data_IF_311856738872
#
_entry.id   IF_311856738872
#
_cell.length_a   1.000
_cell.length_b   1.000
_cell.length_c   1.000
_cell.angle_alpha   90.00
_cell.angle_beta   90.00
_cell.angle_gamma   90.00
#
_symmetry.space_group_name_H-M   'P 1'
#
loop_
_entity.id
_entity.type
_entity.pdbx_description
1 polymer ?
#
# COMPACT_ATOMS: atom_id res chain seq x y z
N UNK A 1 -23.04 -6.70 13.29
CA UNK A 1 -22.86 -5.53 12.24
C UNK A 1 -21.36 -6.22 11.71
N UNK A 2 -20.39 -7.39 12.27
CA UNK A 2 -19.55 -7.79 11.96
C UNK A 2 -19.71 -9.08 11.18
N UNK A 3 -20.34 -9.90 11.37
CA UNK A 3 -21.17 -11.03 10.87
C UNK A 3 -21.86 -10.49 9.45
N UNK A 4 -21.92 -9.78 9.20
CA UNK A 4 -22.76 -9.01 8.24
C UNK A 4 -21.42 -8.85 6.81
N UNK A 5 -20.74 -7.91 7.57
CA UNK A 5 -19.09 -7.68 6.88
C UNK A 5 -18.34 -9.12 6.49
N UNK A 6 -18.63 -9.92 7.54
CA UNK A 6 -17.80 -11.51 6.53
C UNK A 6 -18.60 -12.26 5.71
N UNK A 7 -20.14 -12.18 5.79
CA UNK A 7 -20.79 -12.42 5.01
C UNK A 7 -20.34 -11.95 3.49
N UNK A 8 -20.84 -10.60 3.50
CA UNK A 8 -21.00 -9.97 2.20
C UNK A 8 -19.12 -10.15 1.55
N UNK A 9 -18.30 -10.00 2.70
CA UNK A 9 -16.59 -10.52 2.18
C UNK A 9 -17.16 -11.97 1.59
N UNK A 10 -17.22 -12.61 1.82
CA UNK A 10 -17.51 -14.09 1.02
C UNK A 10 -18.22 -13.79 0.07
N UNK A 11 -19.58 -13.17 -0.11
CA UNK A 11 -19.91 -13.73 -1.58
C UNK A 11 -19.98 -12.28 -2.41
N UNK A 12 -18.91 -11.51 -1.98
CA UNK A 12 -18.05 -10.51 -2.87
C UNK A 12 -16.88 -11.55 -3.66
N UNK A 13 -16.16 -11.57 -2.42
CA UNK A 13 -15.05 -12.87 -3.25
C UNK A 13 -15.18 -13.82 -4.51
N UNK A 14 -16.19 -14.75 -3.84
CA UNK A 14 -16.41 -15.54 -4.87
C UNK A 14 -16.80 -15.41 -6.35
N UNK A 15 -17.71 -14.09 -6.69
CA UNK A 15 -17.51 -13.94 -8.32
C UNK A 15 -16.51 -13.10 -8.65
N UNK A 16 -16.22 -12.40 -7.83
CA UNK A 16 -14.52 -11.81 -8.15
C UNK A 16 -13.49 -12.81 -8.52
N UNK A 17 -13.03 -13.85 -7.62
CA UNK A 17 -12.32 -15.18 -8.01
C UNK A 17 -12.59 -15.46 -9.35
N UNK A 18 -14.09 -15.97 -9.90
CA UNK A 18 -14.29 -16.44 -10.93
C UNK A 18 -13.92 -15.55 -12.09
N UNK A 19 -14.49 -14.18 -12.22
CA UNK A 19 -13.67 -13.34 -13.18
C UNK A 19 -12.26 -13.32 -13.29
N UNK A 20 -11.83 -13.13 -12.48
CA UNK A 20 -10.07 -13.51 -12.48
C UNK A 20 -9.59 -14.75 -13.45
N UNK A 21 -10.86 -16.12 -12.63
CA UNK A 21 -10.04 -17.25 -13.19
C UNK A 21 -10.51 -17.71 -14.92
N UNK A 22 -11.45 -16.98 -14.95
CA UNK A 22 -11.73 -16.09 -16.42
C UNK A 22 -10.97 -15.70 -17.62
N UNK A 23 -10.88 -14.76 -16.94
CA UNK A 23 -9.29 -13.66 -17.47
C UNK A 23 -8.04 -14.47 -17.88
N UNK A 24 -7.72 -15.50 -16.80
CA UNK A 24 -6.63 -15.81 -16.43
C UNK A 24 -7.06 -17.34 -18.18
N UNK A 25 -7.79 -17.69 -18.09
CA UNK A 25 -8.21 -18.53 -19.11
C UNK A 25 -7.95 -18.13 -20.15
N UNK A 26 -8.39 -16.91 -20.44
CA UNK A 26 -8.50 -16.15 -21.70
C UNK A 26 -7.24 -15.87 -22.14
N UNK A 27 -6.32 -15.07 -21.69
CA UNK A 27 -5.15 -15.19 -21.68
C UNK A 27 -3.98 -16.13 -21.80
N UNK A 28 -4.61 -17.92 -21.75
CA UNK A 28 -4.16 -19.02 -22.36
C UNK A 28 -4.38 -19.18 -23.55
N UNK A 29 -5.38 -18.45 -24.19
CA UNK A 29 -6.29 -18.88 -25.31
C UNK A 29 -5.13 -18.15 -26.85
N UNK A 30 -5.30 -18.34 -27.61
CA UNK A 30 -4.76 -17.71 -28.85
C UNK A 30 -6.14 -16.36 -29.20
N UNK A 31 -5.67 -15.31 -28.84
CA UNK A 31 -6.05 -14.30 -29.11
C UNK A 31 -5.50 -13.13 -30.22
N UNK A 32 -6.88 -12.27 -30.82
CA UNK A 32 -5.79 -11.10 -31.65
C UNK A 32 -4.91 -10.35 -31.06
N UNK A 33 -4.23 -9.41 -31.16
CA UNK A 33 -3.61 -8.70 -30.72
C UNK A 33 -3.81 -7.56 -29.53
N UNK A 34 -5.20 -7.48 -30.43
CA UNK A 34 -5.87 -6.18 -30.00
C UNK A 34 -6.94 -6.91 -28.22
N UNK A 35 -7.65 -8.38 -28.77
CA UNK A 35 -7.89 -9.15 -27.48
C UNK A 35 -7.51 -9.57 -26.43
N UNK A 36 -6.42 -9.75 -26.75
CA UNK A 36 -4.88 -9.78 -25.59
C UNK A 36 -4.90 -9.03 -24.67
N UNK A 37 -4.54 -7.14 -25.65
CA UNK A 37 -4.44 -6.27 -24.56
C UNK A 37 -5.71 -5.87 -23.80
N UNK A 38 -7.09 -6.19 -24.51
CA UNK A 38 -7.93 -6.71 -23.63
C UNK A 38 -8.25 -7.32 -22.09
N UNK A 39 -7.91 -8.27 -23.15
CA UNK A 39 -8.33 -9.30 -21.80
C UNK A 39 -6.80 -9.11 -20.49
N UNK A 40 -5.42 -8.62 -20.88
CA UNK A 40 -4.60 -8.39 -19.98
C UNK A 40 -5.13 -7.33 -19.29
N UNK A 41 -5.51 -5.93 -19.54
CA UNK A 41 -6.04 -4.91 -18.65
C UNK A 41 -7.37 -5.37 -18.23
N UNK A 42 -8.24 -6.17 -18.55
CA UNK A 42 -9.12 -7.02 -17.44
C UNK A 42 -9.24 -7.71 -16.39
N UNK A 43 -7.92 -8.69 -16.60
CA UNK A 43 -7.02 -8.96 -15.43
C UNK A 43 -6.52 -7.82 -14.69
N UNK A 44 -5.51 -7.16 -15.04
CA UNK A 44 -5.16 -6.33 -14.11
C UNK A 44 -6.25 -5.28 -12.97
N UNK A 45 -7.63 -5.12 -13.75
CA UNK A 45 -8.61 -4.36 -13.43
C UNK A 45 -9.57 -5.23 -12.27
N UNK A 46 -9.68 -6.32 -12.47
CA UNK A 46 -10.18 -7.26 -11.65
C UNK A 46 -9.24 -7.51 -10.46
N UNK A 47 -7.97 -8.10 -11.04
CA UNK A 47 -7.23 -8.36 -9.35
C UNK A 47 -6.84 -6.97 -8.76
N UNK A 48 -6.44 -5.98 -9.14
CA UNK A 48 -6.85 -5.19 -8.75
C UNK A 48 -8.31 -4.64 -7.57
N UNK A 49 -9.37 -5.14 -8.28
CA UNK A 49 -10.82 -5.02 -7.22
C UNK A 49 -10.51 -5.91 -6.12
N UNK A 50 -10.19 -6.94 -6.34
CA UNK A 50 -10.02 -8.13 -5.49
C UNK A 50 -8.99 -7.93 -4.36
N UNK A 51 -8.38 -6.92 -4.64
CA UNK A 51 -7.26 -6.30 -3.94
C UNK A 51 -7.44 -5.52 -3.12
N UNK A 52 -8.83 -4.90 -3.47
CA UNK A 52 -9.18 -3.92 -2.71
C UNK A 52 -10.76 -4.01 -2.09
N UNK A 53 -11.33 -5.47 -2.11
CA UNK A 53 -11.91 -5.63 -1.69
C UNK A 53 -11.53 -6.74 -0.39
N UNK A 54 -10.30 -7.04 -0.34
CA UNK A 54 -9.39 -7.78 0.57
C UNK A 54 -9.09 -6.86 1.50
N UNK A 55 -8.51 -5.69 1.57
CA UNK A 55 -8.18 -4.54 2.23
C UNK A 55 -9.48 -4.14 2.86
N UNK A 56 -10.44 -3.57 2.42
CA UNK A 56 -11.26 -3.22 3.44
C UNK A 56 -12.11 -4.39 3.98
N UNK A 57 -12.12 -5.25 3.92
CA UNK A 57 -12.75 -6.46 4.93
C UNK A 57 -11.61 -7.03 6.25
N UNK A 58 -10.61 -6.86 5.52
CA UNK A 58 -9.31 -6.63 6.71
C UNK A 58 -9.38 -5.31 7.66
N UNK A 59 -9.21 -4.44 6.92
CA UNK A 59 -9.40 -3.01 8.00
C UNK A 59 -10.85 -3.00 8.72
N UNK A 60 -11.77 -4.22 8.01
CA UNK A 60 -13.04 -4.00 8.88
C UNK A 60 -12.94 -4.63 10.16
N UNK A 61 -11.84 -5.97 9.91
CA UNK A 61 -11.99 -6.42 11.18
C UNK A 61 -10.87 -6.20 12.35
N UNK A 62 -9.97 -5.66 11.60
CA UNK A 62 -9.60 -5.14 12.91
C UNK A 62 -9.55 -3.89 13.16
N UNK A 63 -10.51 -2.92 12.62
CA UNK A 63 -11.17 -1.51 13.28
C UNK A 63 -12.23 -2.47 14.27
N UNK A 64 -12.64 -4.05 14.11
CA UNK A 64 -14.10 -4.12 15.51
C UNK A 64 -12.89 -5.11 16.11
N UNK A 65 -11.56 -5.55 16.17
CA UNK A 65 -10.58 -6.27 17.09
C UNK A 65 -10.84 -7.75 16.58
N UNK A 66 -11.30 -8.40 15.79
CA UNK A 66 -11.47 -9.38 15.26
C UNK A 66 -10.39 -9.96 14.33
N UNK A 67 -9.74 -8.69 13.68
CA UNK A 67 -8.59 -9.43 12.78
C UNK A 67 -7.57 -10.56 13.41
N UNK A 68 -7.16 -11.44 12.94
CA UNK A 68 -6.29 -12.63 13.82
C UNK A 68 -5.44 -12.04 12.94
N UNK A 69 -4.00 -11.68 13.74
CA UNK A 69 -2.77 -11.31 13.33
C UNK A 69 -1.81 -12.22 13.64
N UNK A 70 -0.75 -12.73 12.53
CA UNK A 70 -0.06 -13.57 12.38
C UNK A 70 1.69 -12.69 12.82
N UNK A 71 1.61 -12.48 14.05
CA UNK A 71 2.61 -12.15 14.77
C UNK A 71 3.86 -12.92 14.86
N UNK A 72 5.06 -12.96 14.18
CA UNK A 72 6.06 -13.50 14.03
C UNK A 72 7.44 -12.12 13.65
N UNK A 73 8.62 -12.91 14.50
CA UNK A 73 9.68 -12.40 14.71
C UNK A 73 10.38 -11.97 13.28
N UNK A 74 10.45 -11.14 12.48
CA UNK A 74 11.49 -11.14 11.19
C UNK A 74 12.36 -9.62 11.01
N UNK A 75 12.99 -9.52 10.07
CA UNK A 75 14.01 -8.91 9.94
C UNK A 75 13.22 -7.41 9.00
N UNK A 76 13.02 -6.71 9.76
CA UNK A 76 12.59 -5.37 9.07
C UNK A 76 13.65 -4.81 7.99
N UNK A 77 14.41 -4.75 8.09
CA UNK A 77 15.36 -4.12 6.60
C UNK A 77 15.16 -4.87 5.81
N UNK A 78 15.23 -6.54 5.66
CA UNK A 78 14.83 -7.31 4.49
C UNK A 78 13.79 -7.30 4.05
N UNK A 79 12.07 -7.35 4.79
CA UNK A 79 11.19 -6.78 4.63
C UNK A 79 10.83 -5.69 3.42
N UNK A 80 11.61 -4.29 3.71
CA UNK A 80 11.75 -3.44 3.29
C UNK A 80 12.39 -3.53 1.76
N UNK A 81 13.60 -4.15 1.71
CA UNK A 81 14.08 -3.72 0.75
C UNK A 81 13.86 -4.88 -0.15
N UNK A 82 13.27 -6.02 0.38
CA UNK A 82 11.98 -7.06 -0.61
C UNK A 82 11.20 -6.06 -1.23
N UNK A 83 10.80 -5.44 -0.57
CA UNK A 83 8.93 -4.22 -0.87
C UNK A 83 9.73 -3.35 -2.14
N UNK A 84 11.04 -2.80 -1.74
CA UNK A 84 11.77 -1.51 -2.22
C UNK A 84 11.72 -2.46 -3.93
N UNK A 85 12.42 -3.52 -3.79
CA UNK A 85 12.56 -4.46 -5.61
C UNK A 85 11.30 -4.85 -6.11
N UNK A 86 10.38 -5.22 -5.70
CA UNK A 86 9.03 -5.31 -5.81
C UNK A 86 8.83 -4.22 -6.67
N UNK A 87 9.22 -2.81 -6.40
CA UNK A 87 8.62 -1.77 -7.15
C UNK A 87 9.53 -0.81 -8.22
N UNK A 88 10.62 -1.78 -8.33
CA UNK A 88 11.84 -1.53 -9.04
C UNK A 88 11.30 -1.04 -10.32
N UNK A 89 10.47 -2.06 -11.03
CA UNK A 89 10.03 -2.02 -12.57
C UNK A 89 8.92 -0.48 -12.88
N UNK A 90 8.23 -0.19 -11.72
CA UNK A 90 7.38 1.19 -11.90
C UNK A 90 8.22 2.73 -11.52
N UNK A 91 9.14 2.39 -10.30
CA UNK A 91 10.32 2.98 -10.46
C UNK A 91 10.85 3.83 -11.66
N UNK A 92 11.68 2.88 -12.52
CA UNK A 92 12.04 3.62 -13.70
C UNK A 92 11.28 3.72 -14.67
N UNK A 93 9.94 2.67 -14.57
CA UNK A 93 8.57 3.35 -15.88
C UNK A 93 8.13 4.85 -15.21
N UNK A 94 8.86 5.15 -14.34
CA UNK A 94 7.90 6.91 -13.89
C UNK A 94 9.02 7.82 -13.52
N UNK A 95 10.14 7.43 -14.18
CA UNK A 95 11.16 8.40 -14.37
C UNK A 95 11.64 9.01 -12.76
N UNK A 96 11.56 8.50 -11.98
CA UNK A 96 11.48 9.09 -10.39
C UNK A 96 12.93 8.16 -9.81
N UNK A 97 13.68 9.34 -9.25
CA UNK A 97 15.04 8.16 -8.21
C UNK A 97 14.25 7.44 -7.17
N UNK A 98 15.06 6.74 -6.69
CA UNK A 98 14.72 6.18 -5.00
C UNK A 98 15.63 6.34 -4.34
N UNK A 99 15.78 7.17 -2.95
CA UNK A 99 17.33 7.27 -2.60
C UNK A 99 17.16 6.57 -1.03
N UNK A 100 17.80 5.45 -0.63
CA UNK A 100 17.36 4.80 0.46
C UNK A 100 18.28 5.17 1.67
N UNK A 101 18.42 5.23 2.71
CA UNK A 101 18.65 5.45 4.01
C UNK A 101 18.48 4.71 5.38
N UNK A 102 19.41 3.54 5.13
CA UNK A 102 18.72 2.71 6.40
C UNK A 102 20.07 2.52 7.39
N UNK A 103 20.07 3.20 8.78
CA UNK A 103 20.93 3.00 9.34
C UNK A 103 21.21 1.23 10.05
N UNK A 104 20.71 0.83 9.97
CA UNK A 104 21.10 -0.59 10.32
C UNK A 104 20.91 -1.62 9.16
N UNK A 105 21.82 -2.94 9.31
CA UNK A 105 22.19 -4.05 8.58
C UNK A 105 20.84 -4.62 8.92
N UNK A 106 20.63 -5.37 10.28
CA UNK A 106 19.16 -5.80 10.87
C UNK A 106 18.85 -5.51 11.34
N UNK A 107 17.48 -5.37 11.88
CA UNK A 107 16.68 -4.89 12.77
C UNK A 107 15.54 -5.55 13.02
N UNK A 108 15.08 -6.48 14.46
CA UNK A 108 14.23 -7.73 14.69
C UNK A 108 13.05 -7.16 15.23
N UNK A 109 11.84 -7.12 14.61
CA UNK A 109 10.49 -7.01 15.15
C UNK A 109 9.58 -7.96 14.84
N UNK A 110 8.76 -7.82 15.93
CA UNK A 110 7.66 -8.90 16.02
C UNK A 110 6.53 -8.13 15.58
N UNK A 111 6.34 -8.56 14.48
CA UNK A 111 5.05 -7.91 13.56
C UNK A 111 4.15 -9.06 12.78
N UNK A 112 3.27 -8.67 12.12
CA UNK A 112 2.65 -9.10 11.19
C UNK A 112 3.20 -8.88 9.36
N UNK A 113 4.49 -9.63 9.01
CA UNK A 113 4.86 -9.58 7.76
C UNK A 113 4.19 -9.19 6.50
N UNK A 114 2.89 -9.80 6.78
CA UNK A 114 2.04 -10.04 5.54
C UNK A 114 1.51 -8.50 5.42
N UNK A 115 1.14 -7.81 6.20
CA UNK A 115 0.63 -6.34 6.59
C UNK A 115 1.51 -5.52 6.62
N UNK A 116 2.22 -5.49 7.35
CA UNK A 116 3.96 -4.47 7.05
C UNK A 116 4.53 -4.41 5.72
N UNK A 117 4.81 -5.48 5.25
CA UNK A 117 4.81 -5.78 3.34
C UNK A 117 3.36 -4.49 2.35
N UNK A 118 2.36 -5.21 2.85
CA UNK A 118 1.15 -4.29 2.55
C UNK A 118 1.25 -2.96 2.92
N UNK A 119 1.60 -2.35 3.60
CA UNK A 119 1.84 -0.98 4.51
C UNK A 119 2.90 -0.12 3.45
N UNK A 120 3.91 -0.84 3.33
CA UNK A 120 5.46 -0.15 2.88
C UNK A 120 5.31 -0.25 1.12
N UNK A 121 4.36 -1.36 0.27
CA UNK A 121 3.56 -0.91 -0.56
C UNK A 121 2.91 -0.29 -1.06
N UNK A 122 1.45 -0.06 -0.18
CA UNK A 122 0.78 1.16 -0.70
C UNK A 122 1.58 2.30 -0.11
N UNK A 123 2.72 2.95 0.61
CA UNK A 123 3.52 3.98 0.64
C UNK A 123 4.50 4.11 -0.57
N UNK A 124 4.95 2.93 -1.31
CA UNK A 124 5.97 3.21 -2.10
C UNK A 124 4.83 3.85 -3.36
N UNK A 125 3.91 3.02 -3.54
CA UNK A 125 3.02 3.40 -4.57
C UNK A 125 2.50 4.87 -4.87
N UNK A 126 2.14 4.99 -3.88
CA UNK A 126 1.56 6.43 -3.68
C UNK A 126 2.55 7.36 -3.60
N UNK A 127 4.02 7.02 -3.25
CA UNK A 127 5.19 8.23 -3.39
C UNK A 127 5.73 7.84 -4.86
N UNK A 128 5.61 7.02 -5.82
CA UNK A 128 5.60 6.81 -7.06
C UNK A 128 4.70 7.76 -7.90
N UNK A 129 3.33 7.48 -7.45
CA UNK A 129 2.15 7.85 -8.36
C UNK A 129 2.15 9.44 -8.27
N UNK A 130 2.50 9.96 -6.95
CA UNK A 130 1.97 11.18 -6.53
C UNK A 130 3.08 12.66 -6.44
N UNK A 131 4.40 11.86 -6.73
CA UNK A 131 5.49 12.88 -6.98
C UNK A 131 5.76 13.62 -8.32
N UNK A 132 6.48 14.66 -7.61
CA UNK A 132 6.37 15.82 -8.98
C UNK A 132 7.05 14.69 -10.26
N UNK A 133 7.65 15.02 -11.38
CA UNK A 133 8.03 14.19 -12.09
C UNK A 133 9.68 15.13 -12.23
N UNK A 134 10.88 13.81 -12.70
CA UNK A 134 12.34 14.19 -12.13
C UNK A 134 12.20 14.93 -10.67
N UNK A 135 11.64 14.18 -9.79
CA UNK A 135 12.28 14.44 -8.38
C UNK A 135 12.32 12.86 -7.43
N UNK A 136 13.03 13.37 -6.27
CA UNK A 136 13.20 11.82 -5.98
C UNK A 136 12.20 11.26 -4.52
N UNK A 137 12.30 10.09 -4.42
CA UNK A 137 11.61 9.58 -3.51
C UNK A 137 12.65 9.23 -2.41
N UNK A 138 12.62 9.38 -1.01
CA UNK A 138 13.51 8.94 -0.07
C UNK A 138 12.61 8.03 0.66
N UNK A 139 13.49 7.24 1.08
CA UNK A 139 13.17 5.79 2.20
C UNK A 139 14.33 5.98 3.22
N UNK A 140 14.11 5.77 4.66
CA UNK A 140 14.71 6.29 5.95
C UNK A 140 14.50 5.66 6.22
N UNK A 141 15.08 4.62 7.00
CA UNK A 141 14.72 3.66 8.42
C UNK A 141 15.86 4.17 9.46
N UNK A 142 15.30 4.64 10.75
CA UNK A 142 15.57 5.03 11.79
C UNK A 142 15.53 4.03 13.18
N UNK A 143 17.16 3.60 13.55
CA UNK A 143 16.69 2.45 14.93
C UNK A 143 16.81 3.26 16.15
N UNK A 144 15.95 2.97 17.18
CA UNK A 144 16.02 3.52 18.78
C UNK A 144 15.84 2.68 19.64
N UNK A 145 16.21 2.83 20.41
CA UNK A 145 16.30 1.89 21.39
C UNK A 145 15.28 1.28 22.21
N UNK A 146 14.03 1.49 21.77
CA UNK A 146 12.90 0.74 21.83
C UNK A 146 11.72 1.14 20.90
N UNK A 147 12.02 1.58 19.63
CA UNK A 147 11.04 1.33 18.33
C UNK A 147 12.53 1.30 17.00
N UNK A 148 11.78 0.91 15.72
CA UNK A 148 12.45 1.46 14.55
C UNK A 148 11.38 2.53 14.35
N UNK A 149 11.49 3.35 13.05
CA UNK A 149 11.11 4.16 12.21
C UNK A 149 11.42 3.87 11.21
N UNK A 150 10.61 4.27 9.70
CA UNK A 150 10.31 3.82 8.77
C UNK A 150 9.43 5.16 7.74
N UNK A 151 10.65 6.22 7.20
CA UNK A 151 9.80 7.61 6.76
C UNK A 151 9.62 7.06 5.07
N UNK A 152 8.90 7.50 4.62
CA UNK A 152 8.97 7.17 2.93
C UNK A 152 8.40 8.28 2.69
N UNK A 153 9.06 9.75 1.75
CA UNK A 153 9.51 11.15 1.60
C UNK A 153 9.28 11.54 0.04
N UNK A 154 8.32 11.79 -0.08
CA UNK A 154 8.04 12.41 -1.89
C UNK A 154 7.86 13.84 -1.86
N UNK A 155 8.14 14.67 -3.38
CA UNK A 155 7.31 15.86 -3.63
C UNK A 155 6.05 15.97 -4.01
N UNK A 156 5.85 16.25 -3.46
CA UNK A 156 4.25 16.16 -4.43
C UNK A 156 3.79 16.87 -5.79
N UNK A 157 3.35 16.07 -6.87
CA UNK A 157 2.87 16.97 -8.41
C UNK A 157 1.82 18.02 -7.84
N UNK A 158 1.28 18.15 -6.77
CA UNK A 158 -0.04 18.63 -6.62
C UNK A 158 -0.12 19.76 -5.35
N UNK A 159 -0.93 20.89 -5.16
CA UNK A 159 -0.90 21.58 -3.48
C UNK A 159 -1.84 20.61 -2.96
N UNK A 160 -1.15 20.43 -1.61
CA UNK A 160 -1.44 19.57 -0.82
C UNK A 160 -2.33 20.14 0.42
N UNK A 161 -3.97 21.24 -0.44
CA UNK A 161 -4.76 21.61 0.44
C UNK A 161 -5.49 20.83 1.21
N UNK A 162 -4.78 19.74 2.18
CA UNK A 162 -5.33 18.62 3.52
C UNK A 162 -4.70 18.55 3.98
N UNK A 163 -5.00 17.93 5.10
CA UNK A 163 -4.87 17.46 6.64
C UNK A 163 -4.26 16.70 6.58
N UNK A 164 -3.43 15.76 7.65
CA UNK A 164 -2.74 14.60 7.41
C UNK A 164 -4.09 13.44 8.49
N UNK A 165 -4.91 14.46 9.14
CA UNK A 165 -6.08 13.32 9.56
C UNK A 165 -7.10 13.11 8.40
N UNK A 166 -7.57 13.76 7.46
CA UNK A 166 -8.46 14.16 6.57
C UNK A 166 -7.68 12.60 5.27
N UNK A 167 -6.84 13.27 5.46
CA UNK A 167 -6.31 11.97 3.88
C UNK A 167 -6.07 10.85 4.19
N UNK A 168 -5.78 10.38 5.58
CA UNK A 168 -5.64 8.79 6.09
C UNK A 168 -7.08 8.02 6.51
N UNK A 169 -8.31 9.07 6.32
CA UNK A 169 -9.30 8.51 6.02
C UNK A 169 -9.80 7.82 4.69
N UNK A 170 -10.89 7.04 5.14
CA UNK A 170 -11.01 6.09 3.82
C UNK A 170 -11.83 6.95 2.88
N UNK A 171 -11.41 5.98 1.26
CA UNK A 171 -12.00 6.90 0.46
C UNK A 171 -11.58 8.23 0.00
N UNK A 172 -10.84 9.11 0.75
CA UNK A 172 -10.51 10.18 0.55
C UNK A 172 -9.26 10.36 -0.05
N UNK A 173 -9.25 11.10 -1.16
CA UNK A 173 -8.40 11.67 -2.34
C UNK A 173 -7.60 13.48 -1.87
N UNK A 174 -6.61 13.48 -2.24
CA UNK A 174 -6.08 14.29 -1.83
C UNK A 174 -6.16 15.77 -2.96
N UNK A 175 -6.51 15.17 -4.32
CA UNK A 175 -6.90 15.52 -5.37
C UNK A 175 -7.99 15.58 -6.34
N UNK A 176 -9.49 15.54 -5.74
CA UNK A 176 -10.57 15.73 -6.28
C UNK A 176 -10.61 15.82 -7.83
N UNK A 177 -9.64 16.56 -8.58
CA UNK A 177 -10.03 16.72 -10.12
C UNK A 177 -9.36 16.03 -10.95
N UNK A 178 -8.53 14.92 -10.50
CA UNK A 178 -7.86 14.20 -11.53
C UNK A 178 -8.54 12.83 -11.43
N UNK A 179 -8.81 12.13 -12.44
CA UNK A 179 -9.69 11.45 -12.98
C UNK A 179 -8.40 10.35 -12.46
N UNK A 180 -7.14 10.19 -12.29
CA UNK A 180 -6.75 9.20 -12.09
C UNK A 180 -6.41 8.06 -11.12
N UNK A 181 -6.18 7.04 -11.20
CA UNK A 181 -6.00 5.57 -10.84
C UNK A 181 -5.95 5.80 -9.14
N UNK A 182 -6.78 4.94 -8.53
CA UNK A 182 -6.62 5.58 -6.96
C UNK A 182 -7.95 5.28 -6.29
N UNK A 183 -7.52 4.58 -5.03
CA UNK A 183 -9.00 3.99 -4.38
C UNK A 183 -9.27 4.90 -3.43
N UNK A 184 -8.39 5.70 -2.69
CA UNK A 184 -8.30 6.44 -1.45
C UNK A 184 -8.15 6.33 -0.67
N UNK A 185 -7.83 4.51 -0.45
CA UNK A 185 -7.99 3.53 0.74
C UNK A 185 -6.54 3.19 1.58
N UNK A 186 -5.26 3.49 0.41
CA UNK A 186 -4.00 3.21 0.75
C UNK A 186 -3.11 3.42 2.21
N UNK A 187 -3.81 4.93 2.34
CA UNK A 187 -3.30 5.81 3.86
C UNK A 187 -4.02 4.91 4.40
N UNK A 188 -5.16 4.98 4.41
CA UNK A 188 -6.47 4.22 5.95
C UNK A 188 -5.40 2.77 6.21
N UNK A 189 -5.57 2.14 5.03
CA UNK A 189 -4.73 0.65 5.26
C UNK A 189 -3.19 0.71 5.97
N UNK A 190 -2.39 1.69 5.22
CA UNK A 190 -1.06 1.85 5.90
C UNK A 190 -1.25 2.28 7.68
N UNK A 191 -2.18 3.25 7.82
CA UNK A 191 -2.51 3.53 9.51
C UNK A 191 -2.97 1.96 9.93
N UNK A 192 -4.17 1.74 9.62
CA UNK A 192 -4.76 0.69 9.93
C UNK A 192 -4.45 -0.13 10.48
N UNK A 193 -3.50 -0.70 9.53
CA UNK A 193 -2.40 -2.05 9.92
C UNK A 193 -1.09 -1.67 10.71
N UNK A 194 -0.57 -0.23 10.42
CA UNK A 194 0.49 -0.12 11.52
C UNK A 194 0.03 0.29 12.63
N UNK A 195 -1.21 0.67 13.40
CA UNK A 195 -1.72 0.75 14.45
C UNK A 195 -2.19 -0.84 15.00
N UNK A 196 -2.56 -1.40 14.18
CA UNK A 196 -3.15 -2.93 14.53
C UNK A 196 -1.98 -3.91 14.74
N UNK A 197 -0.89 -3.45 14.52
CA UNK A 197 0.39 -4.39 14.95
C UNK A 197 1.15 -4.15 15.96
N UNK A 198 0.54 -2.76 16.41
CA UNK A 198 1.31 -2.14 17.68
C UNK A 198 2.18 -0.96 17.88
N UNK A 199 2.43 -0.20 16.49
CA UNK A 199 2.88 0.57 16.00
C UNK A 199 2.34 1.70 15.87
N UNK A 200 2.73 2.94 15.44
CA UNK A 200 2.32 3.87 15.05
C UNK A 200 2.39 4.77 13.27
N UNK A 201 1.30 5.39 13.27
CA UNK A 201 1.54 5.70 11.12
C UNK A 201 1.26 7.51 11.89
N UNK A 202 1.83 8.45 11.17
CA UNK A 202 2.09 9.86 10.98
C UNK A 202 2.51 10.11 9.61
N UNK A 203 1.41 11.42 9.40
CA UNK A 203 1.59 12.17 7.94
C UNK A 203 2.38 13.54 8.36
N UNK A 204 3.63 13.74 7.84
CA UNK A 204 3.87 15.30 8.11
C UNK A 204 3.88 15.81 6.66
N UNK A 205 3.01 17.09 6.53
CA UNK A 205 3.36 17.50 5.17
C UNK A 205 3.94 19.00 5.65
N UNK A 206 5.01 19.28 4.61
CA UNK A 206 5.29 20.57 4.75
C UNK A 206 5.92 20.97 3.07
N UNK A 207 5.56 22.37 2.79
CA UNK A 207 5.64 22.95 1.35
C UNK A 207 4.74 21.67 0.42
N UNK A 208 5.66 21.56 -0.56
CA UNK A 208 5.65 20.20 -1.47
C UNK A 208 5.80 18.82 -0.91
N UNK A 209 6.45 18.95 0.62
CA UNK A 209 6.90 17.85 0.90
C UNK A 209 5.73 16.77 1.25
N UNK A 210 5.55 16.12 1.15
CA UNK A 210 4.76 14.78 2.12
C UNK A 210 5.53 13.53 2.56
N UNK A 211 5.13 13.24 3.50
CA UNK A 211 6.46 12.08 4.55
C UNK A 211 5.33 11.59 4.64
N UNK A 212 5.18 10.20 4.64
CA UNK A 212 4.56 9.06 5.66
C UNK A 212 5.45 7.94 6.37
N UNK A 213 5.28 8.14 7.91
CA UNK A 213 5.81 7.57 8.88
C UNK A 213 5.18 6.72 9.85
N UNK A 214 6.15 5.49 9.10
CA UNK A 214 5.63 4.22 10.07
C UNK A 214 6.81 3.70 11.11
N UNK A 215 6.11 3.48 12.73
CA UNK A 215 6.73 3.30 13.61
C UNK A 215 6.57 1.95 14.04
N UNK A 216 7.11 0.86 14.40
CA UNK A 216 6.84 -0.01 15.30
C UNK A 216 8.06 -0.15 16.61
N UNK A 217 7.58 -0.92 17.39
CA UNK A 217 8.36 -1.32 18.61
C UNK A 217 9.28 -2.32 18.35
N UNK A 218 10.16 -2.32 18.89
CA UNK A 218 11.41 -3.26 19.26
C UNK A 218 11.34 -4.56 20.10
#
# INVERSE_FOLDING_TARGET
KVELITNVSHDLRTPMTSIVGYGEMLEGMELSDEADECVRKLNHKSRYLLSMLEDVFDMSKMATGNAALNMEELNLVMLLNQTIAECDDRLEKSGRKLCVDIDSDSVLVRTDGSRIHRVFSNLLDNAVKYSLAGTRIFVTMKTYDDRVSVEIMNTSSYEMNFTPERITQRFVRGNSERTGEGSGIGLAIAKTYTEGVGGSFDIRLKGDSFSAVVTLPL
#
